data_IF_667401846097
#
_entry.id   IF_667401846097
#
_cell.length_a   1.000
_cell.length_b   1.000
_cell.length_c   1.000
_cell.angle_alpha   90.00
_cell.angle_beta   90.00
_cell.angle_gamma   90.00
#
_symmetry.space_group_name_H-M   'P 1'
#
loop_
_entity.id
_entity.type
_entity.pdbx_description
1 polymer ?
#
# COMPACT_ATOMS: atom_id res chain seq x y z
N UNK A 1 -2.87 19.54 23.09
CA UNK A 1 -1.58 18.60 22.25
C UNK A 1 -2.27 17.49 21.60
N UNK A 2 -2.47 16.54 22.63
CA UNK A 2 -2.54 15.16 21.95
C UNK A 2 -2.88 14.79 20.15
N UNK A 3 -3.98 15.86 20.17
CA UNK A 3 -4.65 15.59 18.43
C UNK A 3 -3.43 16.37 17.69
N UNK A 4 -2.39 17.08 17.63
CA UNK A 4 -1.40 17.57 17.05
C UNK A 4 -0.41 16.34 16.69
N UNK A 5 -0.28 15.54 17.69
CA UNK A 5 1.21 14.67 17.90
C UNK A 5 0.75 13.55 17.00
N UNK A 6 -0.12 13.02 16.36
CA UNK A 6 -0.50 12.07 15.70
C UNK A 6 -0.22 12.49 14.09
N UNK A 7 0.54 11.32 13.61
CA UNK A 7 0.80 11.14 12.18
C UNK A 7 -0.73 11.72 11.46
N UNK A 8 -0.96 12.78 10.50
CA UNK A 8 -1.92 13.31 10.23
C UNK A 8 -1.99 12.75 8.59
N UNK A 9 -3.10 11.93 7.81
CA UNK A 9 -2.94 11.93 6.20
C UNK A 9 -3.15 12.95 5.66
N UNK A 10 -2.16 13.61 4.87
CA UNK A 10 -2.37 14.97 3.72
C UNK A 10 -2.90 14.39 2.65
N UNK A 11 -3.85 14.33 2.22
CA UNK A 11 -4.33 14.91 0.87
C UNK A 11 -4.19 15.47 0.14
N UNK A 12 -3.13 15.85 -0.34
CA UNK A 12 -2.68 16.30 -1.47
C UNK A 12 -3.26 15.82 -2.81
N UNK A 13 -3.63 16.41 -3.76
CA UNK A 13 -4.27 15.90 -5.48
C UNK A 13 -3.38 14.80 -5.62
N UNK A 14 -2.00 14.82 -5.94
CA UNK A 14 -1.53 13.31 -5.80
C UNK A 14 -1.62 12.66 -5.25
N UNK A 15 -1.31 12.51 -4.23
CA UNK A 15 -1.86 11.52 -3.27
C UNK A 15 -2.39 10.92 -3.27
N UNK A 16 -4.01 11.47 -3.46
CA UNK A 16 -5.29 10.93 -3.85
C UNK A 16 -5.02 9.88 -5.03
N UNK A 17 -4.87 10.66 -6.39
CA UNK A 17 -4.36 10.37 -7.85
C UNK A 17 -3.80 8.68 -7.10
N UNK A 18 -2.51 8.57 -6.44
CA UNK A 18 -1.79 7.21 -6.53
C UNK A 18 -2.44 6.25 -5.69
N UNK A 19 -3.26 6.67 -4.57
CA UNK A 19 -4.11 5.61 -4.08
C UNK A 19 -5.42 5.66 -4.94
N UNK A 20 -6.10 6.29 -5.83
CA UNK A 20 -6.98 5.68 -6.81
C UNK A 20 -6.20 4.74 -7.97
N UNK A 21 -5.38 5.17 -8.52
CA UNK A 21 -4.34 4.22 -9.13
C UNK A 21 -4.18 2.76 -8.21
N UNK A 22 -3.86 2.74 -7.35
CA UNK A 22 -3.40 1.55 -6.49
C UNK A 22 -5.38 0.72 -6.33
N UNK A 23 -6.11 1.45 -5.80
CA UNK A 23 -7.11 1.11 -5.93
C UNK A 23 -7.60 0.11 -7.13
N UNK A 24 -7.43 0.79 -8.49
CA UNK A 24 -7.87 0.32 -10.01
C UNK A 24 -7.17 -1.08 -10.31
N UNK A 25 -6.26 -1.15 -9.43
CA UNK A 25 -5.01 -2.22 -9.58
C UNK A 25 -5.17 -3.43 -8.68
N UNK A 26 -5.68 -3.41 -7.59
CA UNK A 26 -6.67 -4.27 -6.82
C UNK A 26 -7.94 -4.71 -6.95
N UNK A 27 -8.43 -3.98 -8.13
CA UNK A 27 -10.30 -4.48 -8.67
C UNK A 27 -9.41 -4.85 -10.03
N UNK A 28 -8.73 -5.37 -10.62
CA UNK A 28 -8.23 -5.38 -11.75
C UNK A 28 -8.56 -6.76 -12.17
N UNK A 29 -9.09 -7.91 -13.43
CA UNK A 29 -9.37 -9.07 -12.73
C UNK A 29 -8.13 -9.90 -13.24
N UNK A 30 -7.35 -10.97 -12.45
CA UNK A 30 -6.62 -12.02 -13.00
C UNK A 30 -5.97 -11.92 -14.07
N UNK A 31 -4.82 -11.98 -14.50
CA UNK A 31 -4.66 -11.84 -15.88
C UNK A 31 -3.14 -12.67 -16.01
N UNK A 32 -2.35 -12.91 -17.17
CA UNK A 32 -1.25 -13.79 -17.54
C UNK A 32 0.24 -12.90 -16.93
N UNK A 33 0.00 -11.64 -17.11
CA UNK A 33 0.84 -10.74 -16.84
C UNK A 33 0.05 -9.86 -15.68
N UNK A 34 -0.03 -9.32 -14.53
CA UNK A 34 -0.94 -8.46 -13.96
C UNK A 34 0.16 -7.17 -14.44
N UNK A 35 -0.72 -5.74 -14.30
CA UNK A 35 0.01 -4.71 -14.43
C UNK A 35 0.63 -4.13 -13.03
N UNK A 36 2.37 -3.43 -12.77
CA UNK A 36 2.30 -2.55 -11.71
C UNK A 36 2.67 -1.65 -11.95
N UNK A 37 2.83 -1.13 -10.70
CA UNK A 37 3.39 0.84 -10.55
C UNK A 37 4.38 0.69 -9.89
N UNK A 38 5.50 1.71 -10.19
CA UNK A 38 6.42 2.36 -9.73
C UNK A 38 6.30 3.33 -9.47
N UNK A 39 6.13 3.79 -8.01
CA UNK A 39 6.00 5.31 -7.61
C UNK A 39 7.27 6.01 -7.01
N UNK A 40 7.96 6.71 -8.09
CA UNK A 40 9.24 7.37 -7.86
C UNK A 40 8.60 8.93 -7.73
N UNK A 41 9.72 9.15 -6.41
CA UNK A 41 9.63 10.58 -5.98
C UNK A 41 11.00 10.81 -5.10
N UNK A 42 11.43 11.68 -4.57
CA UNK A 42 13.04 12.08 -3.81
C UNK A 42 11.65 11.94 -1.98
N UNK A 43 13.08 11.89 -1.07
CA UNK A 43 13.30 11.29 0.14
C UNK A 43 11.63 12.62 0.92
N UNK A 44 11.15 12.12 1.78
CA UNK A 44 10.27 13.26 2.55
C UNK A 44 8.75 13.14 1.45
N UNK A 45 8.78 12.99 0.17
CA UNK A 45 7.49 13.33 -0.39
C UNK A 45 6.33 12.49 -0.23
N UNK A 46 6.17 11.89 0.95
CA UNK A 46 4.96 11.17 1.32
C UNK A 46 5.00 9.69 0.97
N UNK A 47 5.84 8.64 0.32
CA UNK A 47 5.37 7.61 -0.22
C UNK A 47 5.02 6.44 0.63
N UNK A 48 5.94 6.29 1.67
CA UNK A 48 5.50 5.58 2.76
C UNK A 48 4.81 6.13 3.24
N UNK A 49 4.04 7.18 3.47
CA UNK A 49 2.06 7.33 3.93
C UNK A 49 1.11 7.12 3.07
N UNK A 50 1.98 7.35 1.66
CA UNK A 50 0.68 6.88 0.92
C UNK A 50 0.42 5.55 0.61
N UNK A 51 1.89 4.69 0.66
CA UNK A 51 1.49 2.78 0.60
C UNK A 51 0.54 2.64 2.67
N UNK A 52 1.14 3.17 3.44
CA UNK A 52 0.75 3.13 4.57
C UNK A 52 -1.19 3.27 4.69
N UNK A 53 -1.07 4.10 4.17
CA UNK A 53 -2.18 5.14 3.60
C UNK A 53 -3.67 4.19 3.02
N UNK A 54 -2.71 3.36 1.80
CA UNK A 54 -3.67 2.36 0.84
C UNK A 54 -3.82 0.92 2.33
N UNK A 55 -2.73 0.79 2.66
CA UNK A 55 -2.74 -0.30 3.33
C UNK A 55 -4.05 -0.62 4.55
N UNK A 56 -4.30 0.98 5.08
CA UNK A 56 -5.41 1.31 6.46
C UNK A 56 -6.68 1.43 5.64
N UNK A 57 -6.82 0.97 4.78
CA UNK A 57 -7.96 1.78 3.76
C UNK A 57 -9.00 0.17 3.10
N UNK A 58 -7.74 -0.50 2.55
CA UNK A 58 -8.16 -1.79 1.43
C UNK A 58 -7.18 -2.93 1.74
N UNK A 59 -6.72 -2.62 2.89
CA UNK A 59 -5.74 -3.95 3.67
C UNK A 59 -6.62 -4.88 4.67
N UNK A 60 -7.45 -4.11 5.32
CA UNK A 60 -8.60 -5.06 6.28
C UNK A 60 -8.80 -6.36 5.85
N UNK A 61 -8.20 -7.65 6.40
CA UNK A 61 -9.15 -9.27 5.66
C UNK A 61 -10.32 -9.11 5.60
N UNK A 62 -10.79 -9.99 5.12
CA UNK A 62 -12.04 -10.38 4.87
C UNK A 62 -12.45 -12.01 4.67
N UNK A 63 -13.32 -12.49 4.51
CA UNK A 63 -14.09 -13.77 4.34
C UNK A 63 -14.76 -13.83 2.90
N UNK A 64 -14.24 -14.55 1.85
CA UNK A 64 -15.12 -14.49 0.47
C UNK A 64 -16.40 -15.01 0.48
N UNK A 65 -16.72 -15.01 -0.92
CA UNK A 65 -18.21 -16.02 -0.92
C UNK A 65 -17.68 -17.11 -0.76
N UNK A 66 -17.11 -17.53 -0.89
CA UNK A 66 -16.50 -19.11 -1.13
C UNK A 66 -15.77 -19.07 0.05
N UNK A 67 -15.87 -18.75 0.79
CA UNK A 67 -15.87 -18.80 2.79
C UNK A 67 -14.01 -19.23 2.94
N UNK A 68 -13.16 -18.43 2.25
CA UNK A 68 -11.72 -18.52 2.20
C UNK A 68 -11.43 -17.19 2.64
N UNK A 69 -10.64 -16.93 3.87
CA UNK A 69 -9.85 -16.14 4.19
C UNK A 69 -9.37 -15.16 2.96
N UNK A 70 -9.24 -13.99 2.93
CA UNK A 70 -8.29 -13.45 2.13
C UNK A 70 -7.79 -12.07 2.81
N UNK A 71 -6.29 -11.77 2.49
CA UNK A 71 -5.73 -10.78 2.78
C UNK A 71 -4.87 -9.87 1.11
N UNK A 72 -5.99 -8.68 1.51
CA UNK A 72 -5.91 -7.99 -0.02
C UNK A 72 -4.82 -7.08 -0.57
N UNK A 73 -4.06 -6.70 0.82
CA UNK A 73 -2.83 -5.42 0.89
C UNK A 73 -1.73 -6.31 1.79
N UNK A 74 -0.34 -7.55 0.87
CA UNK A 74 0.80 -6.91 2.07
C UNK A 74 1.51 -6.18 1.65
N UNK A 75 2.34 -5.44 2.90
CA UNK A 75 3.46 -4.35 2.43
C UNK A 75 4.83 -5.19 2.80
N UNK A 76 5.47 -5.28 2.47
CA UNK A 76 6.86 -5.50 2.64
C UNK A 76 8.08 -4.44 2.59
N UNK A 77 9.13 -4.98 3.24
CA UNK A 77 9.96 -3.96 2.95
C UNK A 77 11.61 -4.37 2.18
N UNK A 78 11.98 -3.91 1.16
CA UNK A 78 13.47 -4.49 1.29
C UNK A 78 14.17 -4.51 2.26
N UNK A 79 14.97 -4.87 2.81
CA UNK A 79 16.01 -4.88 3.82
C UNK A 79 17.62 -3.94 3.00
N UNK A 80 18.16 -3.02 3.86
CA UNK A 80 19.38 -2.31 3.59
C UNK A 80 20.17 -2.76 2.53
N UNK A 81 20.67 -4.15 3.19
CA UNK A 81 21.32 -5.04 2.58
C UNK A 81 20.47 -6.96 2.67
N UNK A 82 21.08 -7.44 1.07
CA UNK A 82 21.13 -8.99 1.58
C UNK A 82 21.98 -9.51 1.94
N UNK A 83 21.65 -10.04 3.52
CA UNK A 83 22.35 -10.62 4.21
C UNK A 83 21.27 -12.29 4.31
N UNK A 84 22.18 -12.89 3.71
CA UNK A 84 21.74 -15.02 3.88
C UNK A 84 21.49 -15.48 4.93
N UNK A 85 22.12 -14.83 5.95
CA UNK A 85 22.68 -15.21 7.55
C UNK A 85 22.02 -15.13 8.68
N UNK A 86 20.43 -14.56 8.21
CA UNK A 86 19.71 -14.24 9.48
C UNK A 86 18.53 -15.07 9.22
N UNK A 87 18.12 -15.87 8.02
CA UNK A 87 16.91 -16.72 8.07
C UNK A 87 16.84 -17.94 9.28
#
# INVERSE_FOLDING_TARGET
MKFMDQPRWLGYPLANRVIEVMRGLMEKPSRPRMPNLLLVGDSNNGKTTIVQRFRKQYGEGYVNDDVEPVKPVIVTQAPPSADEKSL
#
